data_IF_588252201942
#
_entry.id   IF_588252201942
#
_cell.length_a   1.000
_cell.length_b   1.000
_cell.length_c   1.000
_cell.angle_alpha   90.00
_cell.angle_beta   90.00
_cell.angle_gamma   90.00
#
_symmetry.space_group_name_H-M   'P 1'
#
loop_
_entity.id
_entity.type
_entity.pdbx_description
1 polymer ?
#
# COMPACT_ATOMS: atom_id res chain seq x y z
N UNK A 1 9.03 27.62 8.95
CA UNK A 1 9.62 26.50 8.30
C UNK A 1 9.68 24.84 8.56
N UNK A 2 8.97 24.01 7.67
CA UNK A 2 8.98 22.70 8.56
C UNK A 2 10.43 21.65 8.84
N UNK A 3 10.62 21.90 9.70
CA UNK A 3 11.89 20.77 10.19
C UNK A 3 12.01 19.52 9.14
N UNK A 4 13.25 19.02 8.46
CA UNK A 4 13.36 17.63 7.87
C UNK A 4 12.44 16.79 8.72
N UNK A 5 11.80 16.26 7.59
CA UNK A 5 11.26 14.58 8.30
C UNK A 5 11.96 13.92 9.25
N UNK A 6 13.68 14.37 8.64
CA UNK A 6 14.39 13.13 9.00
C UNK A 6 14.83 13.94 10.37
N UNK A 7 14.34 14.85 11.33
CA UNK A 7 15.30 15.14 12.31
C UNK A 7 14.43 14.85 13.61
N UNK A 8 13.02 14.56 13.68
CA UNK A 8 11.79 13.68 14.56
C UNK A 8 11.90 12.36 14.61
N UNK A 9 12.35 11.55 13.65
CA UNK A 9 12.72 10.16 13.79
C UNK A 9 13.92 9.72 14.01
N UNK A 10 14.05 8.74 15.11
CA UNK A 10 15.08 8.02 15.65
C UNK A 10 15.22 7.27 14.66
N UNK A 11 16.61 7.44 14.01
CA UNK A 11 17.04 6.59 12.64
C UNK A 11 17.66 5.09 13.39
N UNK A 12 18.12 4.88 14.52
CA UNK A 12 18.60 3.84 15.52
C UNK A 12 17.46 3.19 16.01
N UNK A 13 16.25 4.54 16.46
CA UNK A 13 14.58 3.42 16.76
C UNK A 13 14.39 2.84 15.46
N UNK A 14 14.08 3.32 14.58
CA UNK A 14 13.61 2.11 13.46
C UNK A 14 14.23 1.18 12.93
N UNK A 15 15.96 1.59 13.23
CA UNK A 15 16.67 0.21 12.62
C UNK A 15 16.87 -0.86 13.83
N UNK A 16 16.80 -0.27 14.73
CA UNK A 16 16.44 -1.21 15.72
C UNK A 16 14.86 -2.02 16.23
N UNK A 17 13.98 -1.43 16.17
CA UNK A 17 12.40 -1.96 15.61
C UNK A 17 12.79 -2.94 14.44
N UNK A 18 13.01 -2.28 13.21
CA UNK A 18 13.47 -3.60 12.04
C UNK A 18 13.74 -4.54 12.31
N UNK A 19 15.20 -4.74 13.16
CA UNK A 19 15.69 -5.88 13.43
C UNK A 19 15.19 -6.34 14.57
N UNK A 20 14.36 -6.15 15.13
CA UNK A 20 13.30 -6.94 16.31
C UNK A 20 12.41 -7.54 15.90
N UNK A 21 11.97 -7.20 14.58
CA UNK A 21 10.40 -7.40 14.18
C UNK A 21 11.49 -8.88 13.20
N UNK A 22 12.25 -9.05 12.97
CA UNK A 22 13.66 -9.82 11.41
C UNK A 22 13.47 -10.82 12.28
N UNK A 23 13.97 -10.39 14.03
CA UNK A 23 14.44 -11.48 14.89
C UNK A 23 13.48 -12.42 14.99
N UNK A 24 11.70 -11.65 15.50
CA UNK A 24 10.97 -12.17 16.23
C UNK A 24 10.34 -12.95 14.83
N UNK A 25 10.31 -12.86 13.47
CA UNK A 25 9.71 -13.67 12.76
C UNK A 25 10.58 -15.11 12.56
N UNK A 26 11.70 -14.77 12.41
CA UNK A 26 12.75 -15.80 12.81
C UNK A 26 12.46 -16.70 13.41
N UNK A 27 12.49 -16.68 14.61
CA UNK A 27 11.74 -17.31 15.99
C UNK A 27 10.77 -17.93 15.71
N UNK A 28 9.50 -17.34 15.41
CA UNK A 28 8.14 -17.85 14.81
C UNK A 28 8.00 -18.50 13.92
N UNK A 29 8.87 -18.74 12.68
CA UNK A 29 9.42 -19.97 11.58
C UNK A 29 9.96 -20.92 12.43
N UNK A 30 10.76 -20.35 13.15
CA UNK A 30 11.48 -21.91 13.94
C UNK A 30 10.42 -22.65 14.88
N UNK A 31 9.25 -21.91 15.45
CA UNK A 31 8.48 -22.41 16.24
C UNK A 31 7.39 -23.30 15.65
N UNK A 32 7.04 -22.17 14.57
CA UNK A 32 5.59 -22.84 13.79
C UNK A 32 5.73 -24.00 13.16
N UNK A 33 7.42 -24.26 12.76
CA UNK A 33 7.49 -26.07 11.87
C UNK A 33 6.95 -27.00 12.77
N UNK A 34 6.45 -26.98 14.07
CA UNK A 34 6.24 -28.60 15.06
C UNK A 34 4.47 -28.46 15.24
N UNK A 35 3.64 -27.75 14.44
CA UNK A 35 2.09 -27.73 14.93
C UNK A 35 1.41 -28.17 13.42
N UNK A 36 1.38 -28.99 13.43
CA UNK A 36 0.46 -29.68 11.92
C UNK A 36 -1.16 -29.04 12.21
N UNK A 37 -1.61 -28.16 12.71
CA UNK A 37 -3.47 -28.14 12.70
C UNK A 37 -3.56 -26.62 13.29
N UNK A 38 -3.17 -25.85 11.76
CA UNK A 38 -3.41 -24.76 11.37
C UNK A 38 -4.15 -24.61 9.97
N UNK A 39 -5.22 -24.93 9.97
CA UNK A 39 -6.14 -24.55 8.76
C UNK A 39 -6.85 -23.41 8.35
N UNK A 40 -6.94 -22.76 9.18
CA UNK A 40 -7.77 -21.12 9.08
C UNK A 40 -6.48 -19.89 9.61
N UNK A 41 -5.69 -20.25 8.80
CA UNK A 41 -4.61 -18.47 8.87
C UNK A 41 -4.65 -17.61 7.32
N UNK A 42 -5.39 -16.81 7.55
CA UNK A 42 -5.12 -15.85 6.64
C UNK A 42 -3.35 -15.60 6.30
N UNK A 43 -3.35 -16.19 4.86
CA UNK A 43 -2.27 -16.06 3.82
C UNK A 43 -1.09 -15.32 4.99
N UNK A 44 -0.46 -15.29 5.73
CA UNK A 44 0.68 -14.59 6.68
C UNK A 44 1.47 -13.67 5.63
N UNK A 45 0.97 -12.43 5.51
CA UNK A 45 1.61 -11.99 4.54
C UNK A 45 3.14 -11.20 5.12
N UNK A 46 4.07 -12.17 3.87
CA UNK A 46 5.77 -11.25 4.36
C UNK A 46 6.04 -10.19 3.85
N UNK A 47 4.96 -8.90 4.47
CA UNK A 47 5.12 -8.03 4.41
C UNK A 47 5.21 -6.63 5.50
N UNK A 48 6.01 -5.99 5.53
CA UNK A 48 6.54 -5.25 6.91
C UNK A 48 5.28 -4.12 6.29
N UNK A 49 4.31 -3.79 7.53
CA UNK A 49 3.59 -2.51 7.51
C UNK A 49 4.44 -1.75 8.42
N UNK A 50 3.85 0.00 8.00
CA UNK A 50 3.85 1.33 8.78
C UNK A 50 2.36 1.40 8.70
N UNK A 51 1.75 1.41 10.38
CA UNK A 51 0.67 2.16 10.73
C UNK A 51 0.62 3.27 11.21
N UNK A 52 0.25 4.05 10.39
CA UNK A 52 -0.20 5.33 10.87
C UNK A 52 -1.35 6.13 11.14
N UNK A 53 -1.76 6.65 12.20
CA UNK A 53 -2.63 7.17 13.09
C UNK A 53 -2.74 8.28 13.12
N UNK A 54 -3.41 8.65 12.48
CA UNK A 54 -3.89 10.80 12.08
C UNK A 54 -4.61 10.94 13.38
N UNK A 55 -4.50 12.63 13.57
CA UNK A 55 -5.58 12.78 15.12
C UNK A 55 -6.34 12.83 14.51
N UNK A 56 -7.33 13.41 13.51
CA UNK A 56 -8.47 13.71 12.95
C UNK A 56 -8.55 12.51 11.90
N UNK A 57 -10.21 12.29 11.29
CA UNK A 57 -10.41 11.58 10.63
C UNK A 57 -9.89 11.98 8.56
N UNK A 58 -9.30 11.98 8.01
CA UNK A 58 -9.19 12.19 6.90
C UNK A 58 -10.53 13.07 6.03
N UNK A 59 -10.65 14.17 5.13
CA UNK A 59 -11.38 14.42 4.43
C UNK A 59 -12.26 13.25 3.17
N UNK A 60 -13.26 13.27 2.76
CA UNK A 60 -13.55 12.44 2.24
C UNK A 60 -12.98 12.05 0.69
N UNK A 61 -12.51 13.55 -0.06
CA UNK A 61 -11.74 13.48 -1.29
C UNK A 61 -10.26 12.89 -0.88
N UNK A 62 -9.94 12.92 0.09
CA UNK A 62 -8.48 11.93 0.33
C UNK A 62 -8.61 10.55 0.22
N UNK A 63 -9.40 10.30 0.79
CA UNK A 63 -10.14 8.45 1.49
C UNK A 63 -10.50 8.12 -0.16
N UNK A 64 -10.88 9.17 -1.07
CA UNK A 64 -11.31 8.34 -2.43
C UNK A 64 -10.31 7.62 -3.05
N UNK A 65 -9.59 8.04 -3.28
CA UNK A 65 -8.44 7.56 -4.17
C UNK A 65 -6.81 6.51 -3.29
N UNK A 66 -6.24 5.76 -3.70
CA UNK A 66 -5.15 5.04 -2.98
C UNK A 66 -4.22 6.50 -3.67
N UNK A 67 -3.54 6.73 -2.08
CA UNK A 67 -1.80 7.36 -2.72
C UNK A 67 -0.90 6.83 -3.11
N UNK A 68 -0.23 7.06 -3.65
CA UNK A 68 0.92 6.77 -4.31
C UNK A 68 2.49 7.53 -3.38
N UNK A 69 3.30 6.39 -2.73
CA UNK A 69 4.35 6.83 -1.92
C UNK A 69 5.70 6.25 -2.85
N UNK A 70 6.13 7.20 -3.40
CA UNK A 70 7.66 6.35 -3.81
C UNK A 70 8.36 6.16 -2.67
N UNK A 71 8.96 4.75 -2.90
CA UNK A 71 10.02 4.33 -2.55
C UNK A 71 11.33 3.95 -3.20
N UNK A 72 12.61 4.43 -2.13
CA UNK A 72 13.73 4.33 -2.80
C UNK A 72 13.90 2.56 -3.42
N UNK A 73 13.41 2.02 -2.39
CA UNK A 73 13.69 0.42 -2.92
C UNK A 73 12.53 -0.03 -3.61
N UNK A 74 12.10 -0.81 -4.62
CA UNK A 74 10.32 -1.52 -4.91
C UNK A 74 10.09 -2.67 -4.01
N UNK A 75 9.18 -3.10 -3.46
CA UNK A 75 8.62 -4.11 -2.77
C UNK A 75 8.47 -5.36 -3.88
N UNK A 76 8.70 -5.21 -5.08
CA UNK A 76 8.52 -6.21 -6.05
C UNK A 76 10.17 -7.18 -6.11
N UNK A 77 9.77 -8.15 -6.43
CA UNK A 77 11.48 -8.78 -6.83
C UNK A 77 12.08 -7.75 -7.97
N UNK A 78 13.59 -7.69 -7.38
CA UNK A 78 14.31 -7.00 -8.59
C UNK A 78 13.73 -7.00 -10.26
N UNK A 79 14.20 -7.72 -10.63
CA UNK A 79 13.57 -8.40 -11.93
C UNK A 79 12.28 -8.28 -12.45
N UNK A 80 10.97 -7.77 -12.12
CA UNK A 80 9.88 -7.69 -12.20
C UNK A 80 9.26 -8.73 -13.14
N UNK A 81 10.08 -9.97 -13.65
CA UNK A 81 9.64 -10.85 -14.86
C UNK A 81 9.04 -11.89 -14.27
N UNK A 82 9.28 -12.21 -13.06
CA UNK A 82 8.73 -13.42 -12.19
C UNK A 82 6.82 -12.84 -11.94
N UNK A 83 6.94 -11.09 -11.48
CA UNK A 83 5.49 -10.99 -11.11
C UNK A 83 4.50 -10.69 -12.15
N UNK A 84 3.28 -11.04 -12.10
CA UNK A 84 2.09 -11.03 -12.93
C UNK A 84 1.67 -9.54 -12.89
N UNK A 85 2.15 -8.47 -14.04
CA UNK A 85 1.34 -7.36 -13.45
C UNK A 85 0.31 -7.23 -14.76
N UNK A 86 -0.39 -6.24 -13.97
CA UNK A 86 -2.01 -6.44 -14.78
C UNK A 86 -2.24 -4.66 -15.34
N UNK A 87 -2.40 -4.81 -16.41
CA UNK A 87 -2.81 -3.09 -16.74
C UNK A 87 -4.52 -2.56 -16.71
N UNK A 88 -5.10 -1.96 -15.94
CA UNK A 88 -6.48 -1.53 -16.61
C UNK A 88 -6.27 -0.41 -17.10
N UNK A 89 -7.39 -0.72 -18.19
CA UNK A 89 -7.72 1.18 -19.01
C UNK A 89 -9.10 1.03 -19.27
N UNK A 90 -9.41 2.64 -19.21
CA UNK A 90 -10.80 2.56 -20.01
C UNK A 90 -11.57 1.92 -20.92
N UNK A 91 -10.41 2.19 -22.07
CA UNK A 91 -11.15 0.71 -23.33
C UNK A 91 -11.42 2.20 -23.99
N UNK A 92 -12.02 3.36 -24.08
CA UNK A 92 -12.62 4.86 -24.58
C UNK A 92 -11.02 5.07 -25.28
N UNK A 93 -10.29 5.93 -24.64
CA UNK A 93 -9.18 6.53 -24.78
C UNK A 93 -7.90 5.49 -25.55
N UNK A 94 -7.83 4.18 -24.62
CA UNK A 94 -6.70 3.45 -25.44
C UNK A 94 -7.43 2.15 -25.25
N UNK A 95 -6.97 1.18 -26.42
CA UNK A 95 -7.45 -0.12 -26.28
C UNK A 95 -7.21 -1.19 -25.77
N UNK A 96 -6.73 -2.24 -25.60
CA UNK A 96 -6.17 -3.29 -25.10
C UNK A 96 -5.15 -3.66 -25.79
N UNK A 97 -5.35 -3.43 -26.86
CA UNK A 97 -4.16 -3.81 -28.07
C UNK A 97 -3.28 -2.62 -28.40
N UNK A 98 -4.09 -1.56 -28.31
CA UNK A 98 -3.10 -0.47 -28.49
C UNK A 98 -1.83 -0.06 -27.51
N UNK A 99 -2.30 -0.07 -26.10
CA UNK A 99 -1.18 -0.50 -24.83
C UNK A 99 -0.72 -1.34 -25.02
N UNK A 100 -0.74 -2.68 -25.55
CA UNK A 100 0.16 -3.81 -25.79
C UNK A 100 0.90 -3.71 -26.86
N UNK A 101 0.99 -2.97 -27.75
CA UNK A 101 1.69 -2.04 -29.06
C UNK A 101 2.96 -1.27 -28.73
N UNK A 102 2.36 -0.41 -27.61
CA UNK A 102 2.66 0.27 -27.02
C UNK A 102 3.97 0.17 -25.98
N UNK A 103 3.38 -0.98 -24.96
CA UNK A 103 4.26 -1.22 -24.25
C UNK A 103 5.57 -2.27 -24.81
N UNK A 104 4.95 -3.01 -25.75
CA UNK A 104 6.55 -3.69 -26.81
C UNK A 104 7.02 -2.86 -27.35
N UNK A 105 6.84 -1.75 -27.86
CA UNK A 105 7.48 -0.61 -28.53
C UNK A 105 8.21 0.06 -27.31
N UNK A 106 7.96 0.12 -26.45
CA UNK A 106 8.71 1.05 -25.62
C UNK A 106 9.47 0.05 -24.62
N UNK A 107 9.70 -1.28 -24.61
CA UNK A 107 10.20 -2.30 -24.27
C UNK A 107 10.04 -2.42 -22.39
N UNK A 108 8.80 -2.86 -22.31
CA UNK A 108 7.68 -2.75 -20.83
C UNK A 108 7.29 -4.20 -20.70
N UNK A 109 8.52 -5.34 -20.84
CA UNK A 109 8.29 -6.67 -20.73
C UNK A 109 7.84 -7.22 -19.41
N UNK A 110 7.43 -6.08 -18.32
CA UNK A 110 6.97 -6.56 -16.94
C UNK A 110 5.48 -7.13 -17.30
N UNK A 111 4.66 -6.00 -17.82
CA UNK A 111 3.06 -5.90 -17.85
C UNK A 111 2.94 -7.16 -18.99
N UNK A 112 1.78 -8.41 -18.70
CA UNK A 112 1.66 -9.30 -19.02
C UNK A 112 0.49 -9.41 -19.64
N UNK A 113 -0.53 -8.56 -18.83
CA UNK A 113 -2.14 -8.54 -19.28
C UNK A 113 -2.75 -6.78 -19.09
N UNK A 114 -2.98 -6.59 -20.36
CA UNK A 114 -4.07 -5.58 -20.47
C UNK A 114 -5.57 -5.55 -20.49
N UNK A 115 -6.44 -5.45 -19.71
CA UNK A 115 -7.51 -5.12 -19.10
C UNK A 115 -8.15 -4.15 -20.05
N UNK A 116 -9.54 -4.19 -20.39
CA UNK A 116 -10.66 -3.01 -20.64
C UNK A 116 -11.58 -2.97 -19.39
N UNK A 117 -11.85 -1.90 -18.85
CA UNK A 117 -13.04 -1.60 -17.71
C UNK A 117 -14.17 -2.35 -18.53
N UNK A 118 -14.98 -2.18 -19.40
CA UNK A 118 -15.82 -3.19 -20.04
C UNK A 118 -15.87 -4.55 -19.34
N UNK A 119 -14.56 -5.06 -19.94
CA UNK A 119 -14.62 -6.84 -19.85
C UNK A 119 -14.18 -7.40 -18.37
N UNK A 120 -13.68 -6.49 -17.48
CA UNK A 120 -13.81 -6.54 -16.19
C UNK A 120 -15.06 -6.76 -15.26
N UNK A 121 -16.26 -5.40 -16.03
CA UNK A 121 -17.56 -5.97 -15.71
C UNK A 121 -18.30 -7.19 -16.22
N UNK A 122 -17.90 -7.39 -17.52
CA UNK A 122 -18.63 -8.70 -17.97
C UNK A 122 -17.91 -9.73 -17.53
N UNK A 123 -17.04 -10.34 -17.67
CA UNK A 123 -16.50 -11.57 -17.21
C UNK A 123 -15.87 -11.72 -15.98
N UNK A 124 -15.91 -10.90 -14.84
CA UNK A 124 -15.51 -10.78 -13.80
C UNK A 124 -16.57 -10.08 -12.76
N UNK A 125 -17.61 -10.59 -13.41
CA UNK A 125 -18.63 -10.08 -12.18
C UNK A 125 -18.95 -11.05 -10.89
N UNK A 126 -18.78 -12.16 -11.05
CA UNK A 126 -18.95 -13.31 -9.66
C UNK A 126 -17.78 -13.21 -9.07
N UNK A 127 -17.98 -13.54 -7.93
CA UNK A 127 -16.95 -13.17 -6.47
C UNK A 127 -15.97 -14.74 -7.13
N UNK A 128 -16.02 -15.65 -7.19
CA UNK A 128 -15.10 -16.78 -7.65
C UNK A 128 -14.25 -16.14 -8.98
N UNK A 129 -14.64 -15.55 -10.10
CA UNK A 129 -13.85 -15.41 -11.16
C UNK A 129 -12.75 -13.88 -10.56
N UNK A 130 -13.15 -13.31 -9.58
CA UNK A 130 -12.93 -11.91 -9.21
C UNK A 130 -11.71 -12.76 -8.11
N UNK A 131 -11.85 -13.33 -7.71
CA UNK A 131 -11.17 -14.44 -6.64
C UNK A 131 -9.72 -15.17 -7.30
N UNK A 132 -9.94 -15.51 -8.03
CA UNK A 132 -9.34 -16.20 -9.44
C UNK A 132 -8.29 -15.31 -9.72
N UNK A 133 -9.03 -13.91 -10.25
CA UNK A 133 -7.77 -13.08 -10.84
C UNK A 133 -7.06 -12.44 -10.11
N UNK A 134 -7.56 -11.95 -8.78
CA UNK A 134 -6.81 -11.48 -7.74
C UNK A 134 -5.90 -12.56 -7.31
N UNK A 135 -5.94 -13.67 -7.52
CA UNK A 135 -4.61 -14.86 -6.95
C UNK A 135 -3.85 -14.99 -8.27
N UNK A 136 -3.77 -14.76 -9.12
CA UNK A 136 -3.41 -14.79 -10.73
C UNK A 136 -2.02 -13.53 -10.70
N UNK A 137 -2.70 -12.66 -10.31
CA UNK A 137 -1.66 -11.36 -10.74
C UNK A 137 -1.62 -10.78 -9.35
N UNK A 138 -0.07 -10.55 -9.56
CA UNK A 138 0.42 -9.77 -8.05
C UNK A 138 0.33 -8.17 -8.10
N UNK A 139 0.70 -7.28 -8.45
CA UNK A 139 0.21 -6.13 -9.18
C UNK A 139 -0.97 -5.78 -10.04
N UNK A 140 -1.53 -5.06 -9.85
CA UNK A 140 -2.45 -4.18 -10.70
C UNK A 140 -2.42 -2.99 -10.86
N UNK A 141 -2.04 -2.22 -12.31
CA UNK A 141 -1.56 -1.07 -12.45
C UNK A 141 -3.18 -0.49 -13.30
N UNK A 142 -3.52 0.77 -12.87
CA UNK A 142 -4.91 1.20 -13.44
C UNK A 142 -4.73 2.80 -13.95
N UNK A 143 -5.59 3.00 -14.85
CA UNK A 143 -5.76 4.18 -15.64
C UNK A 143 -6.12 5.43 -14.37
N UNK A 144 -5.54 6.74 -14.26
CA UNK A 144 -6.36 7.39 -13.11
C UNK A 144 -8.15 7.66 -13.43
N UNK A 145 -8.21 7.41 -14.80
CA UNK A 145 -9.80 7.63 -15.52
C UNK A 145 -10.52 6.79 -14.35
N UNK A 146 -10.29 5.04 -14.44
CA UNK A 146 -11.12 4.24 -13.92
C UNK A 146 -10.74 3.84 -12.45
N UNK A 147 -9.94 4.82 -12.17
CA UNK A 147 -9.61 4.51 -10.74
C UNK A 147 -11.01 4.72 -9.82
N UNK A 148 -12.04 5.99 -10.08
CA UNK A 148 -13.16 5.51 -9.39
C UNK A 148 -14.23 4.80 -9.57
N UNK A 149 -14.10 4.20 -10.81
CA UNK A 149 -15.30 2.86 -10.91
C UNK A 149 -14.65 1.57 -10.29
N UNK A 150 -12.99 1.06 -10.37
CA UNK A 150 -12.47 0.38 -9.58
C UNK A 150 -13.36 -0.02 -8.67
N UNK A 151 -14.04 0.55 -7.76
CA UNK A 151 -14.58 -0.37 -6.20
C UNK A 151 -15.67 -0.82 -6.75
N UNK A 152 -16.44 -0.26 -7.47
CA UNK A 152 -17.28 -0.76 -8.22
C UNK A 152 -17.19 -2.18 -8.48
N UNK A 153 -16.82 -2.67 -9.62
CA UNK A 153 -15.94 -3.50 -10.90
C UNK A 153 -15.89 -4.44 -10.02
N UNK A 154 -14.57 -4.39 -9.54
CA UNK A 154 -13.53 -5.29 -8.56
C UNK A 154 -14.19 -5.71 -7.16
N UNK A 155 -14.83 -4.79 -6.78
CA UNK A 155 -16.18 -4.98 -5.52
C UNK A 155 -15.25 -5.49 -3.96
N UNK A 156 -15.73 -5.66 -2.80
CA UNK A 156 -15.12 -6.42 -1.91
C UNK A 156 -13.84 -7.33 -2.06
N UNK A 157 -13.71 -8.08 -2.87
CA UNK A 157 -13.05 -9.40 -3.14
C UNK A 157 -11.35 -8.44 -3.08
N UNK A 158 -11.47 -7.23 -3.55
CA UNK A 158 -9.98 -6.73 -4.07
C UNK A 158 -9.82 -5.79 -2.40
N UNK A 159 -10.78 -5.08 -2.09
CA UNK A 159 -10.76 -3.62 -1.62
C UNK A 159 -11.24 -4.47 -0.41
N UNK A 160 -11.72 -5.29 0.40
CA UNK A 160 -11.69 -5.77 2.13
C UNK A 160 -10.36 -6.18 2.23
N UNK A 161 -9.64 -6.93 1.30
CA UNK A 161 -7.82 -7.39 2.14
C UNK A 161 -6.88 -5.88 2.10
N UNK A 162 -7.30 -5.14 0.96
CA UNK A 162 -6.45 -4.13 0.84
C UNK A 162 -4.87 -4.84 0.37
N UNK A 163 -5.29 -5.56 -0.09
CA UNK A 163 -3.32 -6.34 -0.28
C UNK A 163 -3.14 -5.98 -1.36
N UNK A 164 -3.84 -6.13 -2.58
CA UNK A 164 -3.42 -5.62 -4.25
C UNK A 164 -4.83 -4.82 -4.45
N UNK A 165 -5.05 -3.52 -3.97
CA UNK A 165 -5.11 -2.52 -4.68
C UNK A 165 -4.89 -2.26 -6.01
N UNK A 166 -5.70 -1.87 -7.49
CA UNK A 166 -4.92 -1.16 -8.65
C UNK A 166 -4.01 -0.36 -8.27
N UNK A 167 -2.84 0.52 -8.76
CA UNK A 167 -2.47 1.50 -8.35
C UNK A 167 -2.35 2.45 -9.93
N UNK A 168 -3.27 3.69 -9.46
CA UNK A 168 -3.32 4.54 -10.38
C UNK A 168 -2.33 5.25 -11.06
N UNK A 169 -1.87 4.93 -12.66
CA UNK A 169 -0.62 5.42 -13.52
C UNK A 169 -1.59 6.40 -14.32
N UNK A 170 -0.84 7.80 -14.52
CA UNK A 170 -1.00 8.31 -15.77
C UNK A 170 -0.67 8.15 -16.85
N UNK A 171 -1.91 7.56 -17.79
CA UNK A 171 -1.41 7.39 -19.37
C UNK A 171 -1.27 7.98 -20.14
N UNK A 172 -1.46 9.45 -19.86
CA UNK A 172 -1.30 10.83 -20.78
C UNK A 172 0.64 10.99 -21.27
N UNK A 173 1.47 11.15 -20.61
CA UNK A 173 2.69 11.38 -20.69
C UNK A 173 3.83 10.11 -20.73
N UNK A 174 4.78 10.08 -20.26
CA UNK A 174 5.83 8.70 -20.44
C UNK A 174 5.33 7.48 -19.88
N UNK A 175 4.56 6.61 -20.46
CA UNK A 175 4.40 5.53 -20.04
C UNK A 175 5.77 4.45 -18.87
N UNK A 176 6.85 4.82 -19.64
CA UNK A 176 7.64 4.02 -19.37
C UNK A 176 8.16 4.66 -17.84
N UNK A 177 8.41 5.56 -17.64
CA UNK A 177 9.09 6.26 -16.53
C UNK A 177 8.09 5.92 -14.96
N UNK A 178 6.56 6.20 -16.17
CA UNK A 178 5.36 6.66 -14.50
C UNK A 178 4.92 4.62 -14.69
N UNK A 179 5.11 3.66 -15.27
CA UNK A 179 4.83 2.59 -14.66
C UNK A 179 6.02 2.36 -13.88
N UNK A 180 7.53 2.66 -14.68
CA UNK A 180 8.64 2.20 -13.84
C UNK A 180 8.24 2.72 -12.05
N UNK A 181 7.88 3.91 -11.79
CA UNK A 181 7.76 4.87 -11.04
C UNK A 181 6.53 4.02 -9.96
N UNK A 182 5.02 3.08 -10.29
CA UNK A 182 4.46 2.81 -10.35
C UNK A 182 4.80 1.64 -9.10
N UNK A 183 5.30 0.75 -9.97
CA UNK A 183 6.11 -0.70 -9.35
C UNK A 183 7.02 -0.14 -8.45
N UNK A 184 7.92 0.96 -8.07
CA UNK A 184 8.48 1.77 -6.96
C UNK A 184 7.20 1.93 -6.21
N UNK A 185 6.49 2.22 -6.31
CA UNK A 185 5.78 2.97 -5.40
C UNK A 185 5.02 2.08 -4.34
N UNK A 186 4.77 2.22 -3.23
CA UNK A 186 3.88 1.97 -1.85
C UNK A 186 2.68 2.30 -1.94
N UNK A 187 1.24 1.79 -2.26
CA UNK A 187 0.18 2.21 -1.84
C UNK A 187 0.11 3.04 -0.42
N UNK A 188 -1.19 3.82 0.12
CA UNK A 188 -1.39 4.64 0.85
C UNK A 188 -2.84 4.78 0.74
N UNK A 189 -3.83 3.98 1.37
CA UNK A 189 -5.00 3.98 1.69
C UNK A 189 -5.62 4.08 2.45
N UNK A 190 -5.94 5.37 2.61
CA UNK A 190 -6.47 6.58 3.91
C UNK A 190 -7.93 5.16 4.11
N UNK A 191 -8.43 5.18 4.92
CA UNK A 191 -10.03 4.58 5.68
C UNK A 191 -10.62 5.90 5.98
N UNK A 192 -11.81 5.58 6.48
CA UNK A 192 -12.90 6.34 6.89
C UNK A 192 -12.42 6.48 8.71
N UNK A 193 -11.74 6.39 8.61
CA UNK A 193 -10.79 6.07 10.20
C UNK A 193 -9.89 6.86 10.01
N UNK A 194 -9.00 6.87 11.74
CA UNK A 194 -7.73 7.55 12.02
C UNK A 194 -7.02 7.00 11.80
N UNK A 195 -7.23 5.29 11.35
CA UNK A 195 -5.35 4.39 11.36
C UNK A 195 -5.85 3.65 10.40
N UNK A 196 -4.57 4.09 9.47
CA UNK A 196 -3.92 3.26 8.13
C UNK A 196 -2.67 2.89 7.73
N UNK A 197 -2.42 1.96 7.66
CA UNK A 197 -1.13 0.96 6.93
C UNK A 197 -0.77 0.96 5.49
N UNK A 198 0.53 1.15 5.76
CA UNK A 198 1.44 1.46 4.46
C UNK A 198 2.30 0.24 4.54
N UNK A 199 2.96 -0.26 3.44
CA UNK A 199 3.76 -1.19 2.83
C UNK A 199 5.13 -0.84 2.87
N UNK A 200 5.99 -1.24 3.24
CA UNK A 200 7.61 -1.03 3.55
C UNK A 200 8.55 -1.03 3.26
N UNK A 201 8.37 -2.88 3.66
CA UNK A 201 9.12 -4.49 2.63
C UNK A 201 8.52 -5.12 2.95
N UNK A 202 9.05 -6.40 2.25
CA UNK A 202 8.93 -7.49 2.07
C UNK A 202 10.19 -8.17 2.82
N UNK A 203 9.65 -9.45 3.80
CA UNK A 203 10.56 -10.08 4.41
C UNK A 203 11.44 -10.97 3.30
N UNK A 204 12.75 -11.41 3.65
CA UNK A 204 12.91 -12.45 3.09
C UNK A 204 13.85 -11.89 1.86
N UNK A 205 13.63 -10.48 0.89
CA UNK A 205 13.69 -10.21 -0.03
C UNK A 205 14.63 -9.33 -0.11
N UNK A 206 14.70 -8.31 1.19
CA UNK A 206 15.17 -7.29 1.35
C UNK A 206 16.09 -7.11 2.84
N UNK A 207 17.37 -6.57 2.78
CA UNK A 207 17.98 -6.48 3.62
C UNK A 207 17.56 -5.29 5.00
N UNK A 208 17.99 -5.36 6.04
CA UNK A 208 17.33 -4.55 7.32
C UNK A 208 17.75 -3.40 6.77
N UNK A 209 19.00 -2.61 6.67
CA UNK A 209 18.61 -1.37 6.24
C UNK A 209 18.15 -0.92 5.02
N UNK A 210 18.10 -1.43 3.87
CA UNK A 210 17.18 -1.26 3.19
C UNK A 210 15.77 -0.98 3.26
N UNK A 211 15.06 -1.60 4.23
CA UNK A 211 14.02 -1.82 5.03
C UNK A 211 14.05 -0.40 5.75
N UNK A 212 14.78 0.22 6.78
CA UNK A 212 14.84 1.67 7.25
C UNK A 212 15.21 2.56 6.47
N UNK A 213 16.01 2.40 4.72
CA UNK A 213 15.11 3.49 3.64
C UNK A 213 14.05 3.48 3.60
N UNK A 214 13.72 2.56 3.34
CA UNK A 214 12.44 2.72 2.84
C UNK A 214 11.38 2.84 3.81
N UNK A 215 11.44 2.74 5.01
CA UNK A 215 10.62 3.42 6.09
C UNK A 215 10.61 4.76 6.08
N UNK A 216 11.97 5.33 6.04
CA UNK A 216 12.05 7.16 6.12
C UNK A 216 11.65 7.81 4.89
N UNK A 217 11.62 7.15 3.80
CA UNK A 217 10.58 7.66 2.70
C UNK A 217 9.12 7.43 2.44
N UNK A 218 8.87 6.09 3.34
CA UNK A 218 7.67 5.94 3.45
C UNK A 218 6.95 6.76 4.61
N UNK A 219 7.87 7.28 5.20
CA UNK A 219 7.39 8.96 6.54
C UNK A 219 6.93 10.24 5.26
N UNK A 220 8.09 10.34 4.67
CA UNK A 220 8.14 11.45 4.04
C UNK A 220 7.38 11.58 2.91
N UNK A 221 6.91 10.63 2.57
CA UNK A 221 5.31 10.76 1.75
C UNK A 221 3.93 10.44 2.55
N UNK A 222 4.37 10.40 3.51
CA UNK A 222 3.01 10.39 4.67
C UNK A 222 2.85 11.33 5.04
N UNK A 223 4.17 11.93 5.58
CA UNK A 223 3.51 13.60 5.87
C UNK A 223 3.39 14.70 4.86
N UNK A 224 3.91 14.71 3.46
CA UNK A 224 3.49 15.35 2.32
C UNK A 224 2.22 14.99 2.20
N UNK A 225 1.74 13.74 2.41
CA UNK A 225 0.13 13.52 1.67
C UNK A 225 -0.95 14.27 3.13
N UNK A 226 -0.38 13.90 4.32
CA UNK A 226 -1.33 14.04 5.59
C UNK A 226 -1.48 15.42 5.61
N UNK A 227 -3.53 15.49 5.74
CA UNK A 227 -3.57 16.90 5.86
C UNK A 227 -2.95 17.41 7.48
N UNK A 228 -2.54 18.27 7.14
CA UNK A 228 -1.66 19.81 8.06
C UNK A 228 -0.64 18.94 9.05
N UNK A 229 0.39 17.79 7.39
CA UNK A 229 1.57 17.30 7.33
C UNK A 229 1.80 16.96 9.33
N UNK A 230 3.28 16.80 10.07
CA UNK A 230 3.03 16.57 11.36
C UNK A 230 2.52 16.64 11.86
N UNK A 231 1.64 18.10 12.10
CA UNK A 231 0.52 18.48 12.92
C UNK A 231 -0.75 17.32 13.03
N UNK A 232 -0.90 16.26 11.80
CA UNK A 232 -2.17 15.50 11.69
C UNK A 232 -1.58 14.23 12.52
N UNK A 233 -0.31 14.21 12.60
CA UNK A 233 0.31 12.98 12.52
C UNK A 233 0.20 12.14 14.35
N UNK A 234 -0.43 11.48 14.52
CA UNK A 234 -0.57 10.73 16.50
C UNK A 234 0.61 10.12 16.41
N UNK A 235 0.84 8.94 15.79
CA UNK A 235 1.56 8.33 16.05
C UNK A 235 1.87 7.23 15.10
N UNK A 236 3.35 6.58 14.71
CA UNK A 236 3.70 5.78 13.55
C UNK A 236 3.97 4.58 14.19
N UNK A 237 3.84 3.69 14.06
CA UNK A 237 4.21 2.07 14.40
C UNK A 237 4.42 1.00 13.38
N UNK A 238 5.52 0.45 13.15
CA UNK A 238 6.02 -0.53 12.64
C UNK A 238 5.04 -2.04 12.73
N UNK A 239 4.52 -2.87 12.24
CA UNK A 239 4.43 -3.56 12.47
C UNK A 239 4.16 -5.03 11.30
N UNK A 240 4.21 -5.95 11.74
CA UNK A 240 3.98 -7.15 11.06
C UNK A 240 2.20 -7.59 10.94
N UNK A 241 2.07 -8.69 9.91
CA UNK A 241 0.70 -9.20 9.88
C UNK A 241 0.13 -9.87 11.53
N UNK A 242 1.19 -10.18 11.52
CA UNK A 242 0.97 -11.26 12.82
C UNK A 242 1.57 -11.04 14.47
N UNK A 243 2.44 -9.94 14.14
CA UNK A 243 3.40 -9.40 15.25
C UNK A 243 3.05 -7.79 16.00
N UNK A 244 4.07 -7.77 16.84
CA UNK A 244 3.27 -6.45 17.84
C UNK A 244 3.84 -4.95 17.10
N UNK A 245 2.89 -4.06 17.87
CA UNK A 245 2.99 -2.97 16.78
C UNK A 245 4.09 -2.15 17.11
N UNK A 246 5.61 -1.52 17.39
CA UNK A 246 6.74 -1.10 17.49
C UNK A 246 6.82 0.26 17.01
N UNK A 247 6.60 1.36 18.28
CA UNK A 247 6.43 2.53 18.20
C UNK A 247 7.76 3.45 17.19
N UNK A 248 7.71 3.89 16.24
CA UNK A 248 8.63 4.89 15.79
C UNK A 248 8.92 6.28 16.00
N UNK A 249 7.40 6.65 16.21
CA UNK A 249 6.87 8.03 16.67
C UNK A 249 5.92 8.58 17.14
N UNK A 250 5.66 8.68 18.62
CA UNK A 250 4.26 9.34 19.04
C UNK A 250 4.43 10.92 19.50
N UNK A 251 3.26 11.41 19.08
CA UNK A 251 3.33 12.46 19.28
C UNK A 251 2.67 12.83 20.82
N UNK A 252 3.67 13.32 21.62
CA UNK A 252 2.97 13.22 23.52
C UNK A 252 2.65 14.73 23.90
N UNK A 253 1.63 14.68 22.55
CA UNK A 253 1.01 16.13 22.63
C UNK A 253 -0.51 15.94 23.47
N UNK A 254 -0.75 16.15 25.02
CA UNK A 254 -2.06 15.40 25.94
C UNK A 254 -3.02 15.68 25.10
N UNK A 255 -4.24 14.86 25.45
CA UNK A 255 -5.43 14.76 25.46
C UNK A 255 -6.11 15.91 25.96
N UNK A 256 -5.86 17.37 25.41
CA UNK A 256 -6.64 18.40 25.61
C UNK A 256 -7.76 18.29 25.05
N UNK A 257 -9.10 18.49 25.96
CA UNK A 257 -10.16 19.22 25.40
C UNK A 257 -10.95 18.06 24.32
N UNK A 258 -11.55 17.12 24.14
CA UNK A 258 -12.38 16.46 23.33
C UNK A 258 -14.26 17.13 24.39
N UNK A 259 -14.85 17.93 23.64
CA UNK A 259 -16.06 18.82 24.11
C UNK A 259 -16.90 17.82 25.20
N UNK A 260 -16.70 18.61 26.59
CA UNK A 260 -17.93 18.17 27.20
C UNK A 260 -19.18 18.92 26.20
N UNK A 261 -19.92 18.33 25.72
CA UNK A 261 -21.05 18.71 25.67
C UNK A 261 -22.57 18.15 26.31
N UNK A 262 -22.45 18.71 27.58
CA UNK A 262 -23.15 18.56 28.11
C UNK A 262 -24.60 18.13 28.15
N UNK A 263 -25.31 17.36 27.88
CA UNK A 263 -26.80 16.97 27.01
C UNK A 263 -27.51 17.78 28.41
N UNK A 264 -28.18 19.02 28.42
CA UNK A 264 -29.25 18.99 28.99
C UNK A 264 -30.57 18.98 28.70
N UNK A 265 -30.71 17.87 29.10
CA UNK A 265 -32.26 17.44 29.29
C UNK A 265 -32.95 18.00 30.11
N UNK A 266 -34.13 18.98 29.61
CA UNK A 266 -35.46 19.39 30.28
C UNK A 266 -35.74 18.65 30.76
#
# INVERSE_FOLDING_TARGET
MAAPSRERINQDGVRKATNALLKWKKKSFLSHSHDENAANEEEADDFIYLSVTLKKVPPRNLSAAPHQILLRRSLLSQDYTASNICLIVDGKRITAESAQKILLAKGIPFVKKVFKLGKLKSDYDSFESKKKLLDSFDLFLADKSVEAMLPKVLGRVFYKKRKKIPVPVDLRGDWKEELERACRSSLWCLSSGTCSSVRVGRLGAMESEEIVENVLDAVDGVVGIAPRKWGGIRCLHLKLSDSLALPIYVDEVSDGKMGSSLVKRK
#
